data_IF_213807447476
#
_entry.id   IF_213807447476
#
_cell.length_a   1.000
_cell.length_b   1.000
_cell.length_c   1.000
_cell.angle_alpha   90.00
_cell.angle_beta   90.00
_cell.angle_gamma   90.00
#
_symmetry.space_group_name_H-M   'P 1'
#
loop_
_entity.id
_entity.type
_entity.pdbx_description
1 polymer ?
#
# COMPACT_ATOMS: atom_id res chain seq x y z
N UNK A 1 -24.87 -6.29 9.15
CA UNK A 1 -24.33 -7.56 8.65
C UNK A 1 -22.70 -7.53 8.50
N UNK A 2 -21.93 -8.39 8.56
CA UNK A 2 -20.50 -8.45 8.44
C UNK A 2 -20.18 -8.45 7.49
N UNK A 3 -19.41 -7.08 6.86
CA UNK A 3 -18.41 -7.57 5.63
C UNK A 3 -17.33 -8.76 5.14
N UNK A 4 -17.18 -9.05 4.17
CA UNK A 4 -16.39 -10.06 3.48
C UNK A 4 -14.83 -9.99 4.30
N UNK A 5 -14.65 -8.97 4.48
CA UNK A 5 -13.24 -9.00 4.59
C UNK A 5 -12.97 -8.27 6.29
N UNK A 6 -13.91 -8.04 6.73
CA UNK A 6 -14.04 -7.59 7.70
C UNK A 6 -12.80 -7.97 9.26
N UNK A 7 -11.97 -6.89 9.99
CA UNK A 7 -11.14 -7.42 10.55
C UNK A 7 -9.55 -7.48 9.71
N UNK A 8 -9.54 -7.84 8.60
CA UNK A 8 -8.50 -7.73 7.65
C UNK A 8 -7.83 -6.86 7.60
N UNK A 9 -6.41 -6.32 7.75
CA UNK A 9 -5.61 -5.52 7.45
C UNK A 9 -4.87 -5.55 6.17
N UNK A 10 -4.75 -4.37 5.28
CA UNK A 10 -3.88 -4.80 4.47
C UNK A 10 -2.88 -3.85 4.21
N UNK A 11 -1.58 -3.32 3.89
CA UNK A 11 -0.33 -2.95 3.91
C UNK A 11 -0.20 -2.81 2.62
N UNK A 12 -0.81 -1.54 1.47
CA UNK A 12 -0.95 -0.97 0.47
C UNK A 12 -0.04 -0.04 0.14
N UNK A 13 1.31 -0.84 -0.79
CA UNK A 13 2.48 -0.36 -1.33
C UNK A 13 2.49 0.04 -2.88
N UNK A 14 1.13 0.10 -3.45
CA UNK A 14 0.98 -0.03 -4.90
C UNK A 14 0.54 1.24 -5.01
N UNK A 15 0.83 1.66 -6.33
CA UNK A 15 1.16 2.79 -7.01
C UNK A 15 0.35 2.82 -8.52
N UNK A 16 -0.08 3.75 -9.20
CA UNK A 16 -0.52 3.69 -10.63
C UNK A 16 -1.99 2.79 -10.38
N UNK A 17 -2.20 1.75 -10.81
CA UNK A 17 -3.83 1.28 -11.26
C UNK A 17 -4.10 -0.47 -10.72
N UNK A 18 -2.88 -0.86 -11.67
CA UNK A 18 -2.98 -2.31 -11.20
C UNK A 18 -3.38 -2.80 -9.78
N UNK A 19 -2.26 -2.55 -8.77
CA UNK A 19 -2.52 -2.69 -7.61
C UNK A 19 -3.38 -1.25 -6.85
N UNK A 20 -2.96 -0.73 -7.28
CA UNK A 20 -4.64 0.18 -6.07
C UNK A 20 -5.74 -0.05 -6.61
N UNK A 21 -6.54 -0.79 -7.52
CA UNK A 21 -7.54 -1.36 -8.41
C UNK A 21 -7.67 -2.68 -7.31
N UNK A 22 -6.56 -3.45 -7.19
CA UNK A 22 -6.65 -4.96 -6.33
C UNK A 22 -7.06 -4.31 -4.93
N UNK A 23 -6.43 -3.70 -4.27
CA UNK A 23 -6.50 -3.31 -3.08
C UNK A 23 -7.65 -2.21 -2.45
N UNK A 24 -8.30 -1.33 -3.53
CA UNK A 24 -9.68 -0.55 -3.41
C UNK A 24 -10.86 -1.61 -3.33
N UNK A 25 -10.68 -2.99 -4.28
CA UNK A 25 -11.72 -3.78 -4.06
C UNK A 25 -11.61 -4.18 -2.49
N UNK A 26 -10.35 -4.97 -2.06
CA UNK A 26 -9.94 -5.14 -0.59
C UNK A 26 -10.87 -4.30 0.23
N UNK A 27 -10.92 -3.24 0.18
CA UNK A 27 -11.57 -2.17 0.71
C UNK A 27 -12.84 -1.94 0.98
N UNK A 28 -13.62 -2.13 -0.21
CA UNK A 28 -15.10 -2.22 -0.62
C UNK A 28 -15.46 -3.33 0.21
N UNK A 29 -14.74 -4.49 -0.10
CA UNK A 29 -15.25 -5.74 0.97
C UNK A 29 -14.86 -5.45 2.15
N UNK A 30 -14.45 -4.55 3.04
CA UNK A 30 -14.42 -3.97 4.70
C UNK A 30 -12.96 -4.00 5.07
N UNK A 31 -12.40 -4.17 4.53
CA UNK A 31 -10.71 -4.78 5.18
C UNK A 31 -10.13 -3.13 5.49
N UNK A 32 -9.72 -2.92 6.42
CA UNK A 32 -8.61 -1.89 6.52
C UNK A 32 -7.58 -1.64 5.84
N UNK A 33 -7.29 -0.82 4.92
CA UNK A 33 -6.44 -0.49 3.87
C UNK A 33 -5.78 0.42 4.03
N UNK A 34 -4.14 0.21 4.57
CA UNK A 34 -3.52 1.23 4.85
C UNK A 34 -1.93 1.57 3.87
N UNK A 35 -2.41 2.34 2.82
CA UNK A 35 -1.43 2.99 2.03
C UNK A 35 -0.89 3.82 2.02
N UNK A 36 0.66 3.10 1.93
CA UNK A 36 1.72 3.54 2.25
C UNK A 36 2.32 4.47 1.10
N UNK A 37 2.65 5.66 1.45
CA UNK A 37 2.90 6.42 0.40
C UNK A 37 4.22 7.43 0.23
N UNK A 38 5.10 7.41 -0.18
CA UNK A 38 6.52 8.45 -0.24
C UNK A 38 6.08 10.25 0.06
N UNK A 39 6.94 10.75 1.52
CA UNK A 39 6.73 11.47 1.53
C UNK A 39 6.82 13.02 0.46
N UNK A 40 5.87 14.09 0.50
CA UNK A 40 5.87 15.12 0.17
C UNK A 40 5.44 15.05 -1.36
N UNK A 41 5.59 13.49 -2.34
CA UNK A 41 4.79 13.79 -3.85
C UNK A 41 3.78 12.18 -3.87
N UNK A 42 3.24 11.02 -2.65
CA UNK A 42 2.38 10.68 -2.73
C UNK A 42 2.83 9.50 -4.16
N UNK A 43 1.42 8.75 -4.15
CA UNK A 43 1.05 8.01 -5.37
C UNK A 43 0.98 9.17 -6.45
N UNK A 44 2.00 9.25 -7.66
CA UNK A 44 1.87 10.02 -9.16
C UNK A 44 0.49 9.87 -9.54
N UNK A 45 -0.14 9.21 -9.40
CA UNK A 45 -1.51 8.93 -9.90
C UNK A 45 -2.47 10.68 -9.44
N UNK A 46 -2.26 11.22 -8.17
CA UNK A 46 -2.75 12.09 -7.59
C UNK A 46 -2.27 13.94 -8.55
N UNK A 47 -0.99 13.62 -9.02
CA UNK A 47 -0.37 14.62 -9.40
C UNK A 47 -1.34 14.41 -11.17
N UNK A 48 -1.36 12.94 -11.50
CA UNK A 48 -1.25 13.04 -13.16
C UNK A 48 -3.15 13.68 -13.58
N UNK A 49 -3.33 13.89 -14.94
CA UNK A 49 -4.25 14.29 -15.53
C UNK A 49 -5.39 15.20 -14.48
N UNK A 50 -4.90 15.98 -13.69
CA UNK A 50 -5.47 16.96 -13.09
C UNK A 50 -6.55 17.88 -13.39
N UNK A 51 -7.81 17.95 -13.01
CA UNK A 51 -8.78 18.97 -13.62
C UNK A 51 -8.99 20.07 -12.50
N UNK A 52 -8.71 20.01 -11.54
CA UNK A 52 -8.65 20.92 -10.30
C UNK A 52 -7.41 21.07 -10.14
N UNK A 53 -7.17 22.83 -9.85
CA UNK A 53 -5.92 22.93 -9.51
C UNK A 53 -5.48 22.61 -7.83
N UNK A 54 -4.08 22.11 -7.74
CA UNK A 54 -3.89 21.49 -6.23
C UNK A 54 -4.91 20.46 -5.59
N UNK A 55 -5.89 19.99 -6.24
CA UNK A 55 -6.56 18.74 -5.75
C UNK A 55 -5.68 17.72 -6.48
N UNK A 56 -6.07 16.76 -5.72
CA UNK A 56 -6.08 14.29 -6.41
C UNK A 56 -6.67 15.03 -7.38
N UNK A 57 -6.07 14.48 -8.40
CA UNK A 57 -6.86 14.12 -9.81
C UNK A 57 -7.81 13.03 -9.74
N UNK A 58 -8.84 13.11 -10.18
CA UNK A 58 -9.58 11.56 -10.42
C UNK A 58 -9.10 10.71 -10.66
N UNK A 59 -7.56 10.44 -11.39
CA UNK A 59 -7.44 9.08 -11.58
C UNK A 59 -6.68 8.37 -10.26
N UNK A 60 -6.30 9.47 -8.75
CA UNK A 60 -6.09 9.10 -7.64
C UNK A 60 -7.70 8.27 -7.39
N UNK A 61 -8.03 9.65 -6.97
CA UNK A 61 -9.46 9.50 -6.41
C UNK A 61 -10.25 8.35 -6.95
N UNK A 62 -10.54 7.76 -8.15
CA UNK A 62 -11.38 6.58 -8.42
C UNK A 62 -10.85 5.36 -8.25
N UNK A 63 -9.29 5.61 -7.67
CA UNK A 63 -8.68 4.38 -7.41
C UNK A 63 -8.21 3.94 -5.66
N UNK A 64 -8.77 4.95 -5.34
CA UNK A 64 -7.62 4.68 -4.11
C UNK A 64 -9.08 4.84 -2.65
N UNK A 65 -10.31 5.32 -3.21
CA UNK A 65 -11.17 5.20 -2.37
C UNK A 65 -11.46 4.35 -1.27
N UNK A 66 -11.87 4.89 0.10
CA UNK A 66 -11.68 3.77 1.22
C UNK A 66 -10.30 3.62 2.30
N UNK A 67 -9.70 4.17 1.61
CA UNK A 67 -8.15 3.73 2.00
C UNK A 67 -7.94 4.84 2.86
N UNK A 68 -7.13 4.72 3.87
CA UNK A 68 -5.76 5.32 4.54
C UNK A 68 -5.14 5.91 4.62
N UNK A 69 -3.85 6.88 4.32
CA UNK A 69 -3.09 7.17 3.82
C UNK A 69 -2.08 7.31 5.04
N UNK A 70 -0.61 6.80 4.67
CA UNK A 70 0.30 7.15 5.94
C UNK A 70 1.65 7.54 4.70
N UNK A 71 2.73 8.44 4.95
CA UNK A 71 3.29 8.62 4.29
C UNK A 71 4.92 7.96 5.09
N UNK A 72 5.82 7.61 4.41
CA UNK A 72 6.81 6.98 5.19
C UNK A 72 8.01 6.95 4.32
N UNK A 73 9.50 7.63 4.81
CA UNK A 73 10.63 7.71 4.23
C UNK A 73 10.96 6.11 4.99
N UNK A 74 11.13 5.51 3.87
CA UNK A 74 11.91 3.97 4.24
C UNK A 74 13.95 3.97 4.25
N UNK A 75 14.02 5.53 4.05
CA UNK A 75 15.34 5.25 4.01
C UNK A 75 15.73 6.12 5.30
N UNK A 76 14.79 6.45 6.04
CA UNK A 76 14.87 6.85 7.45
C UNK A 76 14.95 5.83 8.75
N UNK A 77 15.64 5.43 9.53
CA UNK A 77 15.24 4.14 10.71
C UNK A 77 14.16 4.23 11.30
N UNK A 78 13.21 5.55 11.64
CA UNK A 78 11.96 5.32 12.41
C UNK A 78 11.05 4.92 11.04
N UNK A 79 11.33 5.60 9.92
CA UNK A 79 10.36 5.13 8.66
C UNK A 79 10.46 3.44 9.06
N UNK A 80 11.63 3.34 8.89
CA UNK A 80 11.80 1.38 8.85
C UNK A 80 11.32 1.06 9.62
N UNK A 81 10.83 1.44 10.87
CA UNK A 81 10.85 0.93 12.35
C UNK A 81 9.48 0.94 12.41
N UNK A 82 8.52 2.03 12.01
CA UNK A 82 7.25 1.82 11.60
C UNK A 82 6.45 0.87 10.73
N UNK A 83 7.36 0.49 9.32
CA UNK A 83 7.22 -0.51 8.13
C UNK A 83 7.26 -1.58 8.75
N UNK A 84 8.13 -2.42 9.46
CA UNK A 84 8.63 -3.08 10.20
C UNK A 84 7.15 -3.50 11.23
N UNK A 85 6.47 -2.51 12.21
CA UNK A 85 5.20 -2.43 12.67
C UNK A 85 4.14 -2.96 12.17
N UNK A 86 4.23 -1.95 10.90
CA UNK A 86 2.78 -2.65 9.76
C UNK A 86 2.85 -3.37 9.68
N UNK A 87 3.81 -3.67 8.92
CA UNK A 87 4.19 -5.44 8.84
C UNK A 87 3.93 -6.47 9.61
N UNK A 88 4.05 -6.75 10.44
CA UNK A 88 3.73 -7.33 11.86
C UNK A 88 1.91 -7.62 12.31
N UNK A 89 1.64 -6.34 12.27
CA UNK A 89 0.11 -6.64 12.13
C UNK A 89 -0.88 -6.59 10.78
N UNK A 90 -0.25 -6.79 10.03
CA UNK A 90 -1.13 -6.38 8.62
C UNK A 90 -1.27 -8.22 7.99
N UNK A 91 -2.39 -8.11 7.66
CA UNK A 91 -2.89 -9.72 7.26
C UNK A 91 -2.22 -9.83 5.85
N UNK A 92 -2.70 -8.62 5.28
CA UNK A 92 -2.11 -8.60 3.67
C UNK A 92 -0.66 -8.07 3.51
N UNK A 93 0.03 -7.64 2.43
CA UNK A 93 1.06 -6.57 1.91
C UNK A 93 0.70 -6.77 0.48
N UNK A 94 0.35 -5.64 -0.58
CA UNK A 94 0.28 -5.72 -1.75
C UNK A 94 1.50 -4.70 -2.73
N UNK A 95 2.03 -5.33 -3.36
CA UNK A 95 3.35 -4.35 -3.87
C UNK A 95 3.29 -4.19 -5.78
N UNK A 96 3.39 -3.54 -6.21
CA UNK A 96 3.57 -3.37 -7.70
C UNK A 96 4.56 -2.95 -8.16
N UNK A 97 5.74 -3.05 -7.76
CA UNK A 97 7.03 -2.20 -8.07
C UNK A 97 7.65 -2.95 -8.99
N UNK A 98 8.86 -2.62 -9.53
CA UNK A 98 9.88 -3.09 -10.77
C UNK A 98 10.39 -4.24 -9.54
N UNK A 99 11.15 -5.13 -10.30
CA UNK A 99 11.69 -6.01 -9.58
C UNK A 99 13.09 -6.12 -8.50
N UNK A 100 13.04 -6.15 -7.59
CA UNK A 100 13.61 -6.00 -6.56
C UNK A 100 14.08 -4.99 -6.13
N UNK A 101 12.84 -3.55 -6.44
CA UNK A 101 12.25 -3.09 -5.21
C UNK A 101 12.28 -3.21 -3.83
N UNK A 102 11.29 -3.76 -4.10
CA UNK A 102 10.81 -4.33 -2.19
C UNK A 102 12.31 -4.80 -1.57
N UNK A 103 13.05 -5.53 -2.35
CA UNK A 103 14.53 -5.76 -1.45
C UNK A 103 15.40 -5.18 -0.78
N UNK A 104 15.40 -3.57 -2.39
CA UNK A 104 16.40 -2.95 -2.01
C UNK A 104 15.52 -1.71 -0.99
N UNK A 105 14.63 -2.01 -0.22
CA UNK A 105 13.75 -1.67 0.68
C UNK A 105 14.51 -1.94 1.56
N UNK A 106 15.01 -3.50 1.68
CA UNK A 106 15.20 -3.89 3.07
C UNK A 106 14.15 -4.81 3.59
N UNK A 107 13.15 -5.24 2.79
CA UNK A 107 12.21 -6.40 2.94
C UNK A 107 11.77 -7.45 1.81
N UNK A 108 12.83 -8.08 2.23
CA UNK A 108 13.36 -9.39 1.39
C UNK A 108 12.20 -10.11 1.93
N UNK A 109 11.38 -11.59 0.62
CA UNK A 109 10.76 -12.03 1.71
C UNK A 109 10.86 -13.06 2.69
N UNK A 110 12.00 -13.09 2.87
CA UNK A 110 12.57 -14.08 4.28
C UNK A 110 12.18 -12.98 5.63
N UNK A 111 12.31 -11.84 5.14
CA UNK A 111 12.22 -10.87 6.28
C UNK A 111 10.93 -10.51 6.84
N UNK A 112 10.16 -10.55 5.67
CA UNK A 112 8.95 -10.11 5.94
C UNK A 112 8.27 -11.76 6.39
N UNK A 113 8.87 -12.61 6.20
CA UNK A 113 8.16 -14.08 6.74
C UNK A 113 8.69 -13.97 8.52
N UNK A 114 9.85 -13.74 8.85
CA UNK A 114 10.35 -13.20 9.53
C UNK A 114 9.64 -12.46 10.91
N UNK A 115 9.25 -11.22 10.36
CA UNK A 115 8.50 -10.35 10.85
C UNK A 115 6.96 -11.26 11.42
N UNK A 116 6.63 -11.48 10.32
CA UNK A 116 5.24 -11.55 10.36
C UNK A 116 4.78 -13.00 9.57
N UNK A 117 4.98 -14.49 10.06
CA UNK A 117 4.85 -15.72 8.93
C UNK A 117 3.20 -16.00 8.55
N UNK A 118 2.48 -15.14 9.13
CA UNK A 118 0.82 -15.51 8.75
C UNK A 118 0.55 -14.47 7.51
N UNK A 119 1.54 -13.52 6.69
CA UNK A 119 1.36 -12.54 6.44
C UNK A 119 0.98 -13.16 4.63
N UNK A 120 -0.30 -12.73 3.92
CA UNK A 120 0.24 -12.91 2.68
C UNK A 120 1.01 -11.73 1.56
N UNK A 121 2.00 -11.87 0.86
CA UNK A 121 2.51 -11.08 -0.14
C UNK A 121 2.09 -11.16 -1.28
N UNK A 122 1.22 -10.16 -2.14
CA UNK A 122 0.80 -10.48 -3.32
C UNK A 122 1.75 -9.26 -4.25
N UNK A 123 2.15 -9.69 -5.37
CA UNK A 123 3.15 -8.87 -5.99
C UNK A 123 2.29 -8.75 -7.39
N UNK A 124 2.40 -8.16 -8.22
CA UNK A 124 1.89 -7.60 -9.63
C UNK A 124 3.21 -7.57 -10.40
N UNK A 125 3.47 -8.04 -11.30
CA UNK A 125 4.79 -7.51 -12.75
C UNK A 125 4.07 -7.80 -13.52
N UNK A 126 4.98 -7.54 -14.56
CA UNK A 126 4.30 -7.35 -16.22
C UNK A 126 4.74 -8.90 -16.71
#
# INVERSE_FOLDING_TARGET
MAKALEGVRVLDFTHVQSGPTCTQLLAWFGADVIKVERPGEGDITRGQLRDVPDADSLYFTMLNHNKRSITLDTKNPDGKRVLEDLVRICDVMVENFAPGVLDRMGLTWERIQELNPRIIVASVKG
#
